data_IF_527877296214
#
_entry.id   IF_527877296214
#
_cell.length_a   1.000
_cell.length_b   1.000
_cell.length_c   1.000
_cell.angle_alpha   90.00
_cell.angle_beta   90.00
_cell.angle_gamma   90.00
#
_symmetry.space_group_name_H-M   'P 1'
#
loop_
_entity.id
_entity.type
_entity.pdbx_description
1 polymer ?
#
# COMPACT_ATOMS: atom_id res chain seq x y z
N UNK A 1 4.99 -21.18 -4.51
CA UNK A 1 4.03 -19.59 -5.27
C UNK A 1 2.90 -19.21 -4.37
N UNK A 2 2.23 -18.26 -3.94
CA UNK A 2 1.32 -17.99 -3.41
C UNK A 2 -0.10 -17.03 -4.22
N UNK A 3 -0.96 -17.50 -4.34
CA UNK A 3 -1.93 -16.65 -4.75
C UNK A 3 -3.32 -16.23 -3.88
N UNK A 4 -4.01 -15.21 -4.81
CA UNK A 4 -5.23 -14.41 -3.70
C UNK A 4 -6.21 -14.38 -4.97
N UNK A 5 -7.48 -14.57 -4.25
CA UNK A 5 -8.84 -14.37 -5.26
C UNK A 5 -9.02 -13.00 -4.62
N UNK A 6 -8.50 -12.41 -3.91
CA UNK A 6 -9.08 -10.86 -3.37
C UNK A 6 -9.42 -9.95 -3.80
N UNK A 7 -8.27 -9.99 -5.23
CA UNK A 7 -8.11 -8.61 -5.83
C UNK A 7 -8.84 -8.75 -7.06
N UNK A 8 -8.89 -10.32 -7.98
CA UNK A 8 -9.52 -10.86 -8.85
C UNK A 8 -10.61 -11.13 -8.98
N UNK A 9 -11.39 -11.23 -7.91
CA UNK A 9 -12.74 -11.75 -7.77
C UNK A 9 -13.93 -11.11 -6.96
N UNK A 10 -13.18 -11.15 -5.22
CA UNK A 10 -14.12 -10.32 -4.15
C UNK A 10 -13.13 -10.90 -2.85
N UNK A 11 -12.90 -9.57 -1.88
CA UNK A 11 -12.03 -9.81 -0.95
C UNK A 11 -12.80 -10.50 0.31
N UNK A 12 -13.73 -10.31 -0.07
CA UNK A 12 -15.20 -10.90 0.85
C UNK A 12 -14.91 -12.18 1.45
N UNK A 13 -14.32 -12.91 0.10
CA UNK A 13 -14.74 -14.48 0.26
C UNK A 13 -13.24 -15.11 0.87
N UNK A 14 -12.17 -14.67 1.17
CA UNK A 14 -11.30 -14.61 1.88
C UNK A 14 -10.48 -16.01 1.59
N UNK A 15 -10.87 -16.49 0.14
CA UNK A 15 -9.90 -17.43 -0.27
C UNK A 15 -8.69 -17.00 -0.77
N UNK A 16 -7.71 -17.64 -0.62
CA UNK A 16 -6.21 -17.71 -1.51
C UNK A 16 -5.16 -19.03 -1.75
N UNK A 17 -4.57 -19.33 -2.42
CA UNK A 17 -4.06 -20.72 -2.63
C UNK A 17 -2.45 -20.35 -2.44
N UNK A 18 -2.07 -21.86 -2.32
CA UNK A 18 -0.42 -21.73 -2.72
C UNK A 18 -0.16 -23.42 -3.52
N UNK A 19 0.83 -23.35 -3.89
CA UNK A 19 1.57 -24.44 -5.17
C UNK A 19 3.34 -24.22 -4.41
N UNK A 20 3.14 -25.22 -3.25
CA UNK A 20 4.07 -25.38 -2.41
C UNK A 20 4.81 -27.23 -2.71
N UNK A 21 6.22 -27.55 -2.76
CA UNK A 21 6.60 -29.15 -2.69
C UNK A 21 6.04 -29.44 -1.10
N UNK A 22 6.13 -30.90 -1.68
CA UNK A 22 4.68 -31.65 -0.60
C UNK A 22 5.08 -31.59 0.87
N UNK A 23 6.35 -31.55 1.31
CA UNK A 23 6.53 -31.41 2.84
C UNK A 23 6.37 -30.32 3.41
N UNK A 24 6.25 -28.94 2.25
CA UNK A 24 5.97 -27.40 2.59
C UNK A 24 4.11 -27.48 2.99
N UNK A 25 3.35 -28.58 1.77
CA UNK A 25 1.98 -28.17 1.58
C UNK A 25 1.50 -28.91 2.65
N UNK A 26 2.06 -29.95 3.03
CA UNK A 26 1.47 -30.81 4.74
C UNK A 26 1.58 -30.16 6.03
N UNK A 27 2.58 -29.29 5.54
CA UNK A 27 2.64 -28.58 7.43
C UNK A 27 1.53 -27.42 7.34
N UNK A 28 1.65 -26.69 6.44
CA UNK A 28 0.58 -25.57 5.63
C UNK A 28 -0.76 -26.10 5.98
N UNK A 29 -0.77 -27.08 5.32
CA UNK A 29 -2.44 -27.71 5.58
C UNK A 29 -2.49 -28.22 7.26
N UNK A 30 -1.17 -28.84 7.55
CA UNK A 30 -1.42 -28.89 9.37
C UNK A 30 -1.90 -27.35 10.15
N UNK A 31 -0.95 -26.67 9.73
CA UNK A 31 -1.46 -25.15 10.30
C UNK A 31 -2.67 -24.56 10.19
N UNK A 32 -2.81 -24.76 8.98
CA UNK A 32 -4.02 -24.22 8.51
C UNK A 32 -5.37 -25.04 9.33
N UNK A 33 -5.51 -26.22 9.71
CA UNK A 33 -6.03 -26.94 10.48
C UNK A 33 -6.55 -26.47 11.94
N UNK A 34 -5.25 -26.09 12.27
CA UNK A 34 -5.01 -25.87 13.62
C UNK A 34 -5.59 -24.49 13.88
N UNK A 35 -5.51 -24.01 12.92
CA UNK A 35 -5.81 -22.34 13.21
C UNK A 35 -7.22 -21.92 12.27
N UNK A 36 -7.75 -22.48 11.86
CA UNK A 36 -8.95 -22.18 11.08
C UNK A 36 -10.01 -23.57 10.69
N UNK A 37 -9.55 -24.77 11.30
CA UNK A 37 -10.10 -25.95 10.98
C UNK A 37 -10.12 -26.53 9.36
N UNK A 38 -11.04 -25.39 8.84
CA UNK A 38 -11.46 -25.53 7.28
C UNK A 38 -11.58 -24.21 6.91
N UNK A 39 -10.82 -23.59 5.27
CA UNK A 39 -11.85 -22.55 4.32
C UNK A 39 -12.65 -23.15 4.44
N UNK A 40 -13.51 -21.98 3.68
CA UNK A 40 -15.15 -22.03 3.64
C UNK A 40 -15.32 -22.79 2.26
N UNK A 41 -16.11 -23.66 1.94
CA UNK A 41 -16.19 -24.24 0.93
C UNK A 41 -17.10 -23.73 0.29
N UNK A 42 -18.05 -23.01 0.66
CA UNK A 42 -18.68 -21.93 -0.34
C UNK A 42 -18.07 -21.16 -0.96
N UNK A 43 -17.36 -20.42 -0.19
CA UNK A 43 -16.34 -19.07 -0.96
C UNK A 43 -15.68 -20.13 -2.26
N UNK A 44 -14.96 -21.57 -2.22
CA UNK A 44 -14.20 -22.04 -3.02
C UNK A 44 -15.02 -22.74 -4.38
N UNK A 45 -15.88 -23.18 -3.72
CA UNK A 45 -17.30 -22.95 -5.42
C UNK A 45 -18.04 -22.31 -5.79
N UNK A 46 -18.01 -21.14 -5.24
CA UNK A 46 -18.41 -19.59 -5.53
C UNK A 46 -17.32 -19.48 -6.67
N UNK A 47 -16.16 -19.58 -6.09
CA UNK A 47 -14.61 -18.93 -7.55
C UNK A 47 -15.17 -20.00 -8.58
N UNK A 48 -14.84 -21.39 -7.83
CA UNK A 48 -15.16 -22.55 -9.23
C UNK A 48 -15.58 -22.00 -10.16
N UNK A 49 -17.41 -21.73 -10.08
CA UNK A 49 -18.12 -21.40 -10.69
C UNK A 49 -18.17 -20.55 -11.61
N UNK A 50 -17.65 -19.36 -10.73
CA UNK A 50 -17.75 -18.46 -11.47
C UNK A 50 -16.34 -18.22 -12.90
N UNK A 51 -14.87 -18.61 -12.17
CA UNK A 51 -14.20 -19.12 -13.27
C UNK A 51 -14.82 -20.07 -14.44
N UNK A 52 -15.46 -20.72 -14.54
CA UNK A 52 -16.18 -21.95 -15.45
C UNK A 52 -17.41 -20.92 -16.09
N UNK A 53 -18.15 -19.98 -15.34
CA UNK A 53 -19.41 -19.80 -16.38
C UNK A 53 -18.92 -18.06 -16.84
N UNK A 54 -17.83 -17.80 -16.33
CA UNK A 54 -17.91 -15.80 -16.56
C UNK A 54 -16.73 -15.54 -17.45
N UNK A 55 -16.69 -14.62 -18.27
CA UNK A 55 -15.36 -14.32 -18.75
C UNK A 55 -14.22 -13.59 -17.54
N UNK A 56 -13.95 -14.17 -16.63
CA UNK A 56 -12.81 -13.60 -15.68
C UNK A 56 -11.61 -13.49 -16.38
N UNK A 57 -11.06 -13.40 -17.62
CA UNK A 57 -10.11 -13.05 -18.38
C UNK A 57 -10.52 -11.43 -18.85
N UNK A 58 -11.83 -11.67 -19.71
CA UNK A 58 -12.08 -10.17 -20.12
C UNK A 58 -12.40 -9.42 -19.04
N UNK A 59 -12.96 -9.61 -17.83
CA UNK A 59 -13.07 -8.92 -16.37
C UNK A 59 -11.67 -8.09 -15.98
N UNK A 60 -10.67 -8.99 -16.43
CA UNK A 60 -8.95 -8.57 -15.63
C UNK A 60 -8.43 -7.41 -16.41
N UNK A 61 -9.00 -7.55 -17.73
CA UNK A 61 -8.65 -6.50 -18.81
C UNK A 61 -9.57 -4.97 -18.49
N UNK A 62 -10.87 -5.36 -18.04
CA UNK A 62 -11.91 -4.19 -17.96
C UNK A 62 -11.18 -3.43 -16.24
N UNK A 63 -10.69 -4.43 -15.91
CA UNK A 63 -10.11 -3.87 -14.56
C UNK A 63 -8.82 -3.15 -14.65
N UNK A 64 -7.60 -3.68 -15.97
CA UNK A 64 -6.85 -2.82 -16.04
C UNK A 64 -6.75 -1.64 -16.63
N UNK A 65 -7.85 -1.59 -17.67
CA UNK A 65 -8.23 -0.09 -18.00
C UNK A 65 -8.82 1.34 -16.84
N UNK A 66 -9.62 0.11 -16.18
CA UNK A 66 -10.42 1.43 -14.85
C UNK A 66 -9.09 1.78 -13.91
N UNK A 67 -8.05 0.60 -13.65
CA UNK A 67 -7.11 0.86 -12.61
C UNK A 67 -5.99 2.17 -13.49
N UNK A 68 -5.82 1.86 -14.37
CA UNK A 68 -4.79 2.67 -15.05
C UNK A 68 -5.26 4.35 -15.17
N UNK A 69 -6.37 4.12 -15.41
CA UNK A 69 -7.33 5.60 -15.60
C UNK A 69 -6.98 6.28 -14.34
N UNK A 70 -7.27 5.02 -12.96
CA UNK A 70 -7.06 6.19 -11.74
C UNK A 70 -5.95 6.61 -11.32
N UNK A 71 -4.63 5.47 -11.90
CA UNK A 71 -3.19 5.55 -11.68
C UNK A 71 -2.92 6.58 -11.85
N UNK A 72 -3.09 7.08 -13.51
CA UNK A 72 -3.09 8.40 -14.18
C UNK A 72 -3.40 9.46 -13.56
N UNK A 73 -4.21 9.54 -13.30
CA UNK A 73 -4.97 10.90 -12.57
C UNK A 73 -3.88 11.23 -11.58
N UNK A 74 -3.66 9.81 -10.79
CA UNK A 74 -2.81 10.16 -8.97
C UNK A 74 -1.86 10.66 -9.64
N UNK A 75 -0.97 9.98 -10.15
CA UNK A 75 0.50 10.88 -10.88
C UNK A 75 0.05 11.88 -11.32
N UNK A 76 -0.54 12.19 -12.33
CA UNK A 76 -0.97 13.82 -13.19
C UNK A 76 -1.03 14.23 -12.15
N UNK A 77 -1.92 14.42 -11.06
CA UNK A 77 -2.04 15.45 -9.82
C UNK A 77 -0.85 15.76 -8.62
N UNK A 78 0.06 14.37 -8.35
CA UNK A 78 1.49 14.28 -7.83
C UNK A 78 2.28 14.99 -8.65
N UNK A 79 2.58 15.14 -9.70
CA UNK A 79 3.12 16.14 -10.41
C UNK A 79 2.60 17.42 -11.00
N UNK A 80 1.45 17.70 -10.38
CA UNK A 80 1.03 19.09 -10.98
C UNK A 80 0.68 19.95 -9.08
N UNK A 81 0.15 19.19 -8.13
CA UNK A 81 0.10 20.08 -6.58
C UNK A 81 1.34 19.33 -5.77
N UNK A 82 2.30 18.49 -6.01
CA UNK A 82 3.11 17.93 -5.12
C UNK A 82 4.36 18.10 -6.43
N UNK A 83 5.31 19.05 -6.87
CA UNK A 83 6.25 18.66 -7.74
C UNK A 83 7.71 18.70 -6.67
N UNK A 84 7.73 18.75 -5.25
CA UNK A 84 8.36 18.87 -4.29
C UNK A 84 8.68 17.70 -4.01
N UNK A 85 7.92 16.64 -4.04
CA UNK A 85 7.68 14.86 -3.79
C UNK A 85 8.19 14.00 -4.87
N UNK A 86 9.10 12.98 -4.27
CA UNK A 86 9.31 12.00 -5.49
C UNK A 86 8.78 10.78 -5.25
N UNK A 87 8.46 9.80 -6.61
CA UNK A 87 7.57 8.73 -6.76
C UNK A 87 8.15 7.94 -7.51
N UNK A 88 7.66 6.90 -8.02
CA UNK A 88 8.02 5.84 -8.94
C UNK A 88 6.54 5.46 -9.64
N UNK A 89 6.19 5.76 -10.74
CA UNK A 89 4.62 5.53 -11.18
C UNK A 89 4.74 4.02 -11.38
N UNK A 90 4.10 3.49 -10.88
CA UNK A 90 3.28 2.05 -11.12
C UNK A 90 2.95 1.15 -12.13
N UNK A 91 3.83 0.69 -12.41
CA UNK A 91 3.48 -0.33 -14.01
C UNK A 91 2.29 -1.38 -12.92
N UNK A 92 1.64 -1.60 -11.92
CA UNK A 92 0.73 -2.17 -11.26
C UNK A 92 0.38 -2.18 -9.74
N UNK A 93 -0.41 -2.86 -9.69
CA UNK A 93 -0.94 -2.62 -8.21
C UNK A 93 -1.96 -1.67 -7.77
N UNK A 94 -2.19 -1.31 -6.58
CA UNK A 94 -3.46 -0.03 -6.37
C UNK A 94 -2.78 1.18 -5.59
N UNK A 95 -1.22 1.46 -5.49
CA UNK A 95 -0.79 2.02 -4.54
C UNK A 95 0.17 2.84 -5.47
N UNK A 96 0.84 4.37 -5.19
CA UNK A 96 1.74 4.72 -5.24
C UNK A 96 2.36 5.11 -4.07
N UNK A 97 3.98 4.98 -4.03
CA UNK A 97 4.59 5.01 -3.09
C UNK A 97 5.30 6.45 -3.10
N UNK A 98 4.97 7.55 -2.08
CA UNK A 98 5.37 8.76 -2.30
C UNK A 98 6.69 9.15 -1.06
N UNK A 99 7.59 9.76 -1.08
CA UNK A 99 8.52 10.04 -0.65
C UNK A 99 8.44 11.61 -0.55
N UNK A 100 8.12 12.04 1.11
CA UNK A 100 8.47 13.54 1.14
C UNK A 100 9.43 14.68 1.15
N UNK A 101 9.59 15.50 1.37
CA UNK A 101 10.82 16.28 1.02
C UNK A 101 11.85 16.05 2.98
N UNK A 102 12.85 16.53 2.81
CA UNK A 102 13.36 16.21 4.12
C UNK A 102 12.85 17.01 5.07
N UNK A 103 12.93 16.46 6.19
CA UNK A 103 12.02 17.03 7.71
C UNK A 103 10.70 17.04 7.93
N UNK A 104 10.23 15.89 7.22
CA UNK A 104 8.97 16.15 6.94
C UNK A 104 8.44 14.55 7.21
N UNK A 105 7.68 14.14 8.75
CA UNK A 105 7.26 12.90 8.91
C UNK A 105 5.72 12.78 8.57
N UNK A 106 5.29 11.94 8.12
CA UNK A 106 4.52 10.98 7.06
C UNK A 106 3.00 10.67 8.77
N UNK A 107 3.92 10.37 9.65
CA UNK A 107 3.42 9.89 10.93
C UNK A 107 2.23 10.86 11.57
N UNK A 108 3.12 11.75 11.50
CA UNK A 108 3.09 13.31 12.22
C UNK A 108 2.22 14.25 11.56
N UNK A 109 2.42 14.02 10.36
CA UNK A 109 1.11 14.57 9.41
C UNK A 109 -0.06 14.46 9.24
N UNK A 110 -0.42 12.52 9.96
CA UNK A 110 -1.76 11.93 9.18
C UNK A 110 -2.77 12.76 10.24
N UNK A 111 -2.80 13.23 11.32
CA UNK A 111 -4.22 13.62 11.95
C UNK A 111 -4.30 14.80 11.05
N UNK A 112 -3.65 16.26 10.39
CA UNK A 112 -3.92 17.14 9.88
C UNK A 112 -4.37 16.71 8.58
N UNK A 113 -4.01 15.31 7.31
CA UNK A 113 -4.41 15.33 6.61
C UNK A 113 -5.82 14.88 6.79
N UNK A 114 -6.05 13.78 8.00
CA UNK A 114 -7.36 13.13 7.95
C UNK A 114 -8.48 14.60 8.30
N UNK A 115 -8.07 15.54 8.87
CA UNK A 115 -8.93 16.78 8.71
C UNK A 115 -9.39 17.93 7.72
N UNK A 116 -7.78 17.45 6.68
CA UNK A 116 -8.40 17.89 5.60
C UNK A 116 -9.32 16.71 4.83
N UNK A 117 -9.39 15.87 5.37
CA UNK A 117 -10.35 14.59 4.55
C UNK A 117 -9.69 13.74 3.46
N UNK A 118 -8.38 13.44 3.79
CA UNK A 118 -7.32 12.54 3.20
C UNK A 118 -6.77 11.79 3.93
N UNK A 119 -6.71 10.81 3.83
CA UNK A 119 -6.61 9.39 4.80
C UNK A 119 -4.79 8.62 4.04
N UNK A 120 -3.99 8.44 3.93
CA UNK A 120 -3.18 7.53 3.85
C UNK A 120 -2.17 6.39 4.81
N UNK A 121 -2.00 5.59 4.51
CA UNK A 121 -0.75 4.86 5.42
C UNK A 121 0.66 5.37 5.22
N UNK A 122 1.53 5.78 6.31
CA UNK A 122 2.13 5.86 6.83
C UNK A 122 3.07 5.21 6.58
N UNK A 123 4.80 5.51 6.12
CA UNK A 123 5.36 4.21 5.28
C UNK A 123 6.33 3.63 6.80
N UNK A 124 6.36 4.07 7.79
CA UNK A 124 6.48 3.47 8.91
C UNK A 124 5.73 2.10 9.58
N UNK A 125 4.79 2.22 8.70
CA UNK A 125 4.00 0.53 8.96
C UNK A 125 4.21 -0.12 8.25
N UNK A 126 5.28 -0.16 7.32
CA UNK A 126 5.89 -0.91 6.08
C UNK A 126 7.36 -1.30 7.03
N UNK A 127 8.05 -1.03 7.65
CA UNK A 127 9.10 -1.75 8.34
C UNK A 127 8.93 -2.09 9.94
N UNK A 128 9.65 -3.12 9.26
CA UNK A 128 10.11 -3.95 11.16
C UNK A 128 10.15 -2.97 12.22
N UNK A 129 9.79 -2.93 13.33
CA UNK A 129 10.38 -1.55 14.41
C UNK A 129 9.53 -0.60 14.19
N UNK A 130 8.74 -0.15 12.81
CA UNK A 130 8.34 1.44 12.38
C UNK A 130 9.00 2.54 12.70
N UNK A 131 10.42 2.13 13.10
CA UNK A 131 11.64 3.26 13.13
C UNK A 131 11.76 3.98 11.88
N UNK A 132 11.69 3.39 10.43
CA UNK A 132 12.22 3.89 9.08
C UNK A 132 10.91 3.94 8.35
N UNK A 133 10.95 4.46 7.14
CA UNK A 133 9.92 5.15 6.47
C UNK A 133 9.40 6.46 7.04
N UNK A 134 9.39 7.22 7.67
CA UNK A 134 8.79 8.19 8.20
C UNK A 134 8.55 9.30 7.34
N UNK A 135 9.47 9.31 6.14
CA UNK A 135 9.78 10.09 5.13
C UNK A 135 8.80 9.62 3.71
N UNK A 136 8.01 8.41 4.39
CA UNK A 136 7.17 8.07 2.88
C UNK A 136 5.80 7.81 3.44
N UNK A 137 4.72 8.07 2.86
CA UNK A 137 3.39 8.05 2.66
C UNK A 137 3.47 6.73 1.30
N UNK A 138 2.12 6.28 1.78
CA UNK A 138 1.44 5.03 0.49
C UNK A 138 -0.13 5.76 0.25
N UNK A 139 -0.36 6.15 -0.79
CA UNK A 139 -1.76 6.24 -1.46
C UNK A 139 -2.27 5.53 -2.52
N UNK A 140 -3.26 5.31 -2.08
CA UNK A 140 -3.64 4.60 -2.78
C UNK A 140 -5.30 4.52 -3.90
N UNK A 141 -5.22 4.63 -5.24
CA UNK A 141 -5.84 4.60 -6.06
C UNK A 141 -6.57 3.86 -6.18
N UNK A 142 -7.65 2.42 -5.51
CA UNK A 142 -8.02 1.54 -5.77
C UNK A 142 -9.49 1.71 -5.59
N UNK A 143 -10.30 2.69 -4.95
CA UNK A 143 -11.83 3.21 -5.18
C UNK A 143 -11.83 4.55 -5.37
N UNK A 144 -11.26 5.61 -5.23
CA UNK A 144 -11.71 7.00 -5.68
C UNK A 144 -12.24 7.08 -7.59
N UNK A 145 -12.78 7.44 -7.86
CA UNK A 145 -12.62 8.43 -8.87
C UNK A 145 -11.39 9.07 -9.04
N UNK A 146 -11.41 9.11 -10.07
CA UNK A 146 -10.19 10.29 -10.72
C UNK A 146 -10.06 11.82 -10.28
N UNK A 147 -11.70 12.21 -10.67
CA UNK A 147 -11.94 13.56 -10.23
C UNK A 147 -11.45 13.45 -7.91
N UNK A 148 -11.63 12.59 -7.55
CA UNK A 148 -11.55 12.62 -6.07
C UNK A 148 -10.38 12.18 -5.92
N UNK A 149 -9.55 11.47 -6.91
CA UNK A 149 -8.11 11.56 -6.88
C UNK A 149 -7.36 12.34 -6.80
N UNK A 150 -7.31 13.68 -7.93
CA UNK A 150 -6.83 15.11 -8.16
C UNK A 150 -7.10 15.67 -7.12
N UNK A 151 -8.63 15.76 -6.05
CA UNK A 151 -9.15 16.24 -5.30
C UNK A 151 -8.23 16.49 -4.08
N UNK A 152 -8.05 15.23 -3.72
CA UNK A 152 -7.33 14.14 -2.67
C UNK A 152 -6.24 14.88 -2.47
N UNK A 153 -5.31 14.59 -3.72
CA UNK A 153 -3.75 14.82 -4.02
C UNK A 153 -4.00 16.47 -3.03
N UNK A 154 -4.39 17.46 -4.15
CA UNK A 154 -4.80 18.49 -4.44
C UNK A 154 -4.69 18.68 -2.47
N UNK A 155 -5.86 18.65 -1.44
CA UNK A 155 -6.04 18.73 -0.21
C UNK A 155 -4.92 18.12 0.39
N UNK A 156 -4.05 17.05 0.15
CA UNK A 156 -2.41 16.40 0.94
C UNK A 156 -1.39 17.93 0.50
N UNK A 157 -1.51 18.16 -0.38
CA UNK A 157 -0.46 19.33 -1.01
C UNK A 157 -0.76 20.50 0.23
N UNK A 158 -1.63 21.04 0.24
CA UNK A 158 -2.10 21.76 1.63
C UNK A 158 -1.41 21.70 2.50
N UNK A 159 -1.36 20.18 3.12
CA UNK A 159 -0.66 19.61 4.00
C UNK A 159 0.54 20.04 3.98
N UNK A 160 1.11 19.33 3.24
CA UNK A 160 2.83 19.37 2.59
C UNK A 160 3.24 20.82 3.16
N UNK A 161 2.85 21.81 2.15
CA UNK A 161 3.20 22.69 1.89
C UNK A 161 3.57 23.70 3.62
N UNK A 162 2.04 23.56 4.18
CA UNK A 162 2.10 23.86 5.67
C UNK A 162 2.93 23.87 6.37
N UNK A 163 3.06 22.73 6.41
CA UNK A 163 4.13 21.93 7.44
C UNK A 163 5.60 22.23 6.74
N UNK A 164 6.07 22.41 5.39
CA UNK A 164 7.09 22.63 4.90
C UNK A 164 7.60 23.85 5.56
N UNK A 165 6.05 25.30 5.31
CA UNK A 165 6.64 26.37 5.70
C UNK A 165 6.94 26.69 7.29
N UNK A 166 5.87 25.63 7.98
CA UNK A 166 6.45 25.47 9.77
C UNK A 166 8.11 25.00 9.64
N UNK A 167 8.32 23.99 9.16
CA UNK A 167 9.72 23.47 9.23
C UNK A 167 10.88 24.83 9.01
N UNK A 168 10.30 25.57 7.77
CA UNK A 168 11.01 26.47 7.75
C UNK A 168 11.15 27.89 8.19
N UNK A 169 10.35 27.85 9.37
CA UNK A 169 10.29 29.12 10.15
C UNK A 169 10.84 28.56 11.77
N UNK A 170 10.38 27.48 12.54
CA UNK A 170 10.70 27.20 13.38
C UNK A 170 11.87 25.65 13.82
N UNK A 171 12.25 25.30 12.13
CA UNK A 171 13.47 24.15 12.10
C UNK A 171 12.41 22.75 12.84
N UNK A 172 13.25 21.81 12.59
CA UNK A 172 12.75 20.07 12.82
C UNK A 172 12.04 20.62 13.96
N UNK A 173 10.76 19.93 13.66
CA UNK A 173 10.14 19.63 15.20
C UNK A 173 10.62 18.34 16.60
N UNK A 174 10.87 17.67 15.81
CA UNK A 174 12.28 16.16 16.28
C UNK A 174 13.23 16.23 16.06
N UNK A 175 14.46 16.32 17.31
CA UNK A 175 15.72 16.34 16.95
C UNK A 175 16.14 14.88 16.17
N UNK A 176 16.71 14.62 15.34
CA UNK A 176 17.39 13.36 14.63
C UNK A 176 17.09 12.62 16.05
N UNK A 177 16.76 11.21 16.12
CA UNK A 177 17.52 10.23 16.83
C UNK A 177 19.06 10.21 15.87
N UNK A 178 19.93 9.87 17.46
CA UNK A 178 21.12 9.64 16.99
C UNK A 178 20.76 8.17 16.07
N UNK A 179 21.20 8.15 14.77
CA UNK A 179 21.43 6.80 13.87
C UNK A 179 22.86 5.75 14.98
N UNK A 180 22.56 5.29 15.60
CA UNK A 180 23.06 3.91 16.27
C UNK A 180 23.03 3.15 15.27
N UNK A 181 24.31 3.35 14.46
CA UNK A 181 25.20 2.33 13.62
C UNK A 181 24.60 0.85 14.13
N UNK A 182 23.53 0.66 13.28
CA UNK A 182 23.17 -1.22 13.36
C UNK A 182 24.87 -2.02 12.94
N UNK A 183 25.85 -1.72 13.64
CA UNK A 183 26.63 -2.63 12.98
C UNK A 183 26.07 -4.34 12.67
N UNK A 184 25.56 -4.54 11.30
CA UNK A 184 24.89 -5.95 11.03
C UNK A 184 26.54 -6.79 11.54
N UNK A 185 26.45 -7.56 12.35
CA UNK A 185 27.71 -8.73 13.03
C UNK A 185 27.84 -9.34 10.86
N UNK A 186 28.98 -9.15 11.28
CA UNK A 186 29.80 -10.02 10.35
C UNK A 186 29.23 -11.82 10.14
N UNK A 187 28.66 -12.21 9.17
CA UNK A 187 28.82 -14.05 8.54
C UNK A 187 29.93 -14.24 9.40
N UNK A 188 30.30 -14.43 10.35
CA UNK A 188 31.30 -15.91 10.44
C UNK A 188 30.58 -16.33 11.74
N UNK A 189 31.25 -17.91 11.74
CA UNK A 189 30.72 -19.31 12.06
C UNK A 189 29.74 -19.82 12.95
N UNK A 190 28.93 -20.26 12.01
CA UNK A 190 28.90 -22.07 12.35
C UNK A 190 28.53 -22.29 11.15
#
# INVERSE_FOLDING_TARGET
YLGSFSKIFAPGYRVGWAVAPPAVREKMKLASEAAILCPSSVGQFSISMYLEQFDWKQQIVDFRAMYQKRRDAMVSALEEFLPMCHWNVPDGGFYVWVGLPEGLDAKDMLPRAVTSLVAYVSGTAFYAGGRAGQDHLRLSFCYPEPAEIREGVRRLSGVVTRDLELLSLFGPTHSPHPSEGVHAPAPDQI
#
